data_IF_983914913745
#
_entry.id   IF_983914913745
#
_cell.length_a   1.000
_cell.length_b   1.000
_cell.length_c   1.000
_cell.angle_alpha   90.00
_cell.angle_beta   90.00
_cell.angle_gamma   90.00
#
_symmetry.space_group_name_H-M   'P 1'
#
loop_
_entity.id
_entity.type
_entity.pdbx_description
1 polymer ?
#
# COMPACT_ATOMS: atom_id res chain seq x y z
N UNK A 1 -10.59 -14.06 25.95
CA UNK A 1 -10.68 -12.98 24.81
C UNK A 1 -11.11 -13.60 23.86
N UNK A 2 -11.75 -13.78 23.21
CA UNK A 2 -12.58 -14.23 22.08
C UNK A 2 -11.45 -13.23 21.02
N UNK A 3 -10.89 -14.24 20.33
CA UNK A 3 -9.69 -13.38 19.27
C UNK A 3 -10.62 -13.55 17.74
N UNK A 4 -11.36 -12.20 17.92
CA UNK A 4 -12.73 -12.12 16.89
C UNK A 4 -11.43 -11.28 15.76
N UNK A 5 -10.73 -12.50 14.95
CA UNK A 5 -10.63 -11.76 13.68
C UNK A 5 -11.50 -11.56 13.04
N UNK A 6 -11.93 -10.54 12.09
CA UNK A 6 -12.97 -9.76 11.44
C UNK A 6 -13.40 -10.76 10.53
N UNK A 7 -14.70 -10.80 10.30
CA UNK A 7 -15.58 -11.91 10.11
C UNK A 7 -15.29 -12.06 8.25
N UNK A 8 -15.00 -13.13 7.80
CA UNK A 8 -14.72 -13.11 6.09
C UNK A 8 -15.64 -11.55 5.79
N UNK A 9 -16.81 -11.44 6.16
CA UNK A 9 -17.61 -10.80 5.42
C UNK A 9 -17.41 -9.49 5.54
N UNK A 10 -16.79 -8.93 6.70
CA UNK A 10 -15.91 -7.81 7.12
C UNK A 10 -15.24 -7.36 6.25
N UNK A 11 -14.30 -8.37 5.88
CA UNK A 11 -13.26 -8.24 4.92
C UNK A 11 -13.89 -8.11 3.67
N UNK A 12 -14.40 -8.35 3.00
CA UNK A 12 -15.32 -8.12 1.78
C UNK A 12 -16.02 -7.23 1.58
N UNK A 13 -16.75 -6.71 2.78
CA UNK A 13 -17.18 -5.57 2.97
C UNK A 13 -16.22 -4.31 2.90
N UNK A 14 -15.53 -4.10 3.30
CA UNK A 14 -14.46 -3.22 3.57
C UNK A 14 -13.41 -3.29 2.08
N UNK A 15 -13.34 -4.34 1.37
CA UNK A 15 -12.92 -3.76 0.40
C UNK A 15 -13.84 -3.84 -1.01
N UNK A 16 -15.45 -4.22 -0.76
CA UNK A 16 -16.38 -3.64 -1.84
C UNK A 16 -16.69 -1.75 -1.28
N UNK A 17 -16.19 -1.78 -0.34
CA UNK A 17 -16.33 -0.49 -0.20
C UNK A 17 -14.86 0.77 -0.69
N UNK A 18 -13.72 -0.02 -0.62
CA UNK A 18 -12.57 0.74 -0.92
C UNK A 18 -12.71 0.70 -2.44
N UNK A 19 -13.15 -0.59 -2.94
CA UNK A 19 -13.20 -0.37 -4.48
C UNK A 19 -14.02 0.63 -4.99
N UNK A 20 -15.60 0.88 -4.38
CA UNK A 20 -16.36 1.88 -4.76
C UNK A 20 -16.03 3.42 -4.94
N UNK A 21 -15.04 3.18 -3.69
CA UNK A 21 -14.62 4.40 -3.23
C UNK A 21 -13.28 5.19 -4.15
N UNK A 22 -12.57 4.09 -4.64
CA UNK A 22 -11.37 4.24 -6.16
C UNK A 22 -12.55 4.90 -7.15
N UNK A 23 -13.59 3.63 -7.68
CA UNK A 23 -14.03 4.31 -8.73
C UNK A 23 -14.33 5.62 -8.88
N UNK A 24 -15.26 6.35 -8.01
CA UNK A 24 -15.73 7.16 -8.00
C UNK A 24 -14.73 8.28 -7.66
N UNK A 25 -13.74 7.69 -7.48
CA UNK A 25 -12.51 8.95 -6.98
C UNK A 25 -11.69 9.53 -8.52
N UNK A 26 -12.10 7.93 -9.48
CA UNK A 26 -11.05 7.90 -10.26
C UNK A 26 -12.00 8.83 -11.51
N UNK A 27 -13.23 8.82 -11.60
CA UNK A 27 -14.33 9.56 -12.29
C UNK A 27 -14.84 10.68 -11.88
N UNK A 28 -14.11 10.99 -10.92
CA UNK A 28 -14.32 12.53 -10.54
C UNK A 28 -13.32 13.03 -10.95
N UNK A 29 -11.88 12.63 -11.05
CA UNK A 29 -10.51 13.07 -11.58
C UNK A 29 -10.58 13.22 -12.63
N UNK A 30 -11.31 11.75 -13.77
CA UNK A 30 -11.68 11.99 -14.51
C UNK A 30 -12.14 13.20 -15.10
N UNK A 31 -13.20 13.81 -14.62
CA UNK A 31 -14.46 14.70 -14.66
C UNK A 31 -13.68 16.29 -14.80
N UNK A 32 -12.49 15.90 -14.06
CA UNK A 32 -11.46 17.63 -13.83
C UNK A 32 -10.32 17.83 -15.00
N UNK A 33 -9.81 16.33 -16.07
CA UNK A 33 -9.12 16.43 -16.41
C UNK A 33 -9.40 17.74 -17.87
N UNK A 34 -8.81 17.68 -18.95
CA UNK A 34 -8.47 18.26 -19.66
C UNK A 34 -9.53 17.81 -20.78
N UNK A 35 -10.50 18.18 -21.49
CA UNK A 35 -11.12 17.14 -22.72
C UNK A 35 -10.20 15.76 -23.21
N UNK A 36 -10.94 14.65 -23.54
CA UNK A 36 -10.50 13.64 -24.40
C UNK A 36 -8.86 13.17 -23.57
N UNK A 37 -8.97 13.35 -22.16
CA UNK A 37 -7.67 13.02 -21.24
C UNK A 37 -8.51 12.48 -20.51
N UNK A 38 -7.74 11.33 -20.07
CA UNK A 38 -8.53 10.29 -18.81
C UNK A 38 -7.30 9.71 -17.72
N UNK A 39 -7.28 9.36 -16.79
CA UNK A 39 -6.36 8.76 -16.13
C UNK A 39 -6.90 7.16 -15.38
N UNK A 40 -6.29 6.33 -15.40
CA UNK A 40 -6.13 4.57 -14.76
C UNK A 40 -5.57 4.70 -13.60
N UNK A 41 -6.35 3.95 -12.40
CA UNK A 41 -5.86 3.18 -11.19
C UNK A 41 -4.51 2.16 -11.47
N UNK A 42 -3.47 2.59 -11.28
CA UNK A 42 -2.37 1.85 -10.73
C UNK A 42 -2.19 1.06 -9.45
N UNK A 43 -2.38 -0.22 -9.17
CA UNK A 43 -1.91 -0.55 -7.79
C UNK A 43 -0.40 -0.85 -7.51
N UNK A 44 0.23 -0.46 -5.94
CA UNK A 44 1.25 -0.45 -6.36
C UNK A 44 2.10 -1.53 -5.67
N UNK A 45 0.98 -2.36 -4.96
CA UNK A 45 1.02 -3.48 -4.23
C UNK A 45 -0.10 -4.33 -5.29
N UNK A 46 0.47 -5.02 -6.29
CA UNK A 46 -0.81 -6.14 -7.15
C UNK A 46 -1.41 -6.77 -6.25
N UNK A 47 -2.49 -7.45 -6.76
CA UNK A 47 -3.60 -7.83 -6.44
C UNK A 47 -3.36 -9.28 -5.49
N UNK A 48 -2.41 -9.95 -6.28
CA UNK A 48 -1.67 -11.29 -6.03
C UNK A 48 -0.82 -11.68 -4.61
N UNK A 49 -0.60 -10.30 -4.08
CA UNK A 49 -0.18 -9.97 -2.63
C UNK A 49 -0.59 -10.26 -2.25
N UNK A 50 -2.74 -9.70 -2.11
CA UNK A 50 -3.61 -9.40 -1.32
C UNK A 50 -4.33 -11.05 -0.84
N UNK A 51 -4.22 -11.95 -1.88
CA UNK A 51 -4.72 -12.70 -1.86
C UNK A 51 -4.20 -14.30 -1.58
N UNK A 52 -2.74 -14.09 -1.65
CA UNK A 52 -1.87 -15.01 -0.97
C UNK A 52 -1.79 -15.19 0.56
N UNK A 53 -0.35 -15.54 0.56
CA UNK A 53 0.28 -16.31 2.11
C UNK A 53 0.18 -14.86 3.19
N UNK A 54 0.21 -13.81 2.98
CA UNK A 54 0.55 -12.36 3.09
C UNK A 54 -1.21 -11.25 3.31
N UNK A 55 -2.46 -12.03 2.95
CA UNK A 55 -3.31 -11.68 3.12
C UNK A 55 -3.77 -11.62 4.44
N UNK A 56 -3.01 -11.94 5.37
CA UNK A 56 -3.68 -11.52 6.49
C UNK A 56 -3.15 -10.77 7.13
N UNK A 57 -1.74 -10.63 7.51
CA UNK A 57 -0.41 -9.35 7.41
C UNK A 57 -1.29 -8.55 7.15
N UNK A 58 -1.60 -7.89 5.36
CA UNK A 58 -2.26 -6.85 5.03
C UNK A 58 -3.37 -5.93 5.78
N UNK A 59 -4.63 -7.30 5.78
CA UNK A 59 -5.75 -6.99 5.62
C UNK A 59 -6.30 -7.07 7.03
N UNK A 60 -5.71 -7.52 7.84
CA UNK A 60 -6.08 -8.08 9.54
C UNK A 60 -5.22 -7.13 10.34
N UNK A 61 -4.12 -7.45 10.27
CA UNK A 61 -3.09 -6.83 10.73
C UNK A 61 -2.97 -5.34 10.77
N UNK A 62 -2.48 -5.49 9.51
CA UNK A 62 -2.46 -3.70 9.31
C UNK A 62 -3.89 -3.09 8.20
N UNK A 63 -5.25 -3.63 8.77
CA UNK A 63 -6.03 -3.08 8.05
C UNK A 63 -6.03 -2.13 6.87
N UNK A 64 -4.95 -3.03 5.98
CA UNK A 64 -5.08 -2.56 4.33
C UNK A 64 -5.94 -2.74 3.89
N UNK A 65 -5.86 -1.71 2.38
CA UNK A 65 -7.02 -2.83 1.62
C UNK A 65 -6.42 -2.24 0.13
N UNK A 66 -6.82 -3.05 -0.88
CA UNK A 66 -5.88 -2.70 -2.20
C UNK A 66 -6.03 -1.93 -2.74
N UNK A 67 -7.61 -2.12 -2.99
CA UNK A 67 -8.18 -0.40 -3.54
C UNK A 67 -8.00 0.61 -2.53
N UNK A 68 -7.28 0.90 -1.69
CA UNK A 68 -7.05 2.20 -1.07
C UNK A 68 -6.41 3.29 -1.61
N UNK A 69 -6.52 4.70 -1.44
CA UNK A 69 -5.61 5.46 -2.23
C UNK A 69 -4.69 5.42 -1.73
N UNK A 70 -3.98 4.72 -0.70
CA UNK A 70 -2.45 5.02 -0.53
C UNK A 70 -1.77 3.89 -1.10
N UNK A 71 -2.37 3.07 -1.54
CA UNK A 71 -1.76 1.97 -2.66
C UNK A 71 -2.66 2.10 -4.02
N UNK A 72 -2.86 3.38 -4.66
CA UNK A 72 -2.75 3.54 -6.18
C UNK A 72 -2.49 5.03 -5.93
N UNK A 73 -1.76 4.66 -7.56
CA UNK A 73 -1.48 5.44 -8.88
C UNK A 73 -2.12 6.17 -9.56
N UNK A 74 -1.99 7.01 -10.13
CA UNK A 74 -3.11 7.23 -11.16
C UNK A 74 -2.15 7.69 -12.25
N UNK A 75 -2.22 7.04 -13.39
CA UNK A 75 -1.65 6.55 -14.69
C UNK A 75 -2.16 7.11 -15.79
N UNK A 76 -1.89 7.93 -16.75
CA UNK A 76 -2.30 7.77 -17.75
C UNK A 76 -2.87 6.90 -18.52
N UNK A 77 -4.34 6.41 -19.34
CA UNK A 77 -4.83 5.72 -20.03
C UNK A 77 -4.66 5.26 -20.98
N UNK A 78 -3.88 6.44 -21.83
CA UNK A 78 -3.15 6.52 -23.27
C UNK A 78 -2.98 7.17 -23.42
N UNK A 79 -1.65 7.02 -24.94
CA UNK A 79 -0.62 7.99 -25.37
C UNK A 79 -1.34 9.35 -25.37
N UNK A 80 -2.41 9.72 -25.82
CA UNK A 80 -3.42 10.92 -25.72
C UNK A 80 -2.87 11.72 -24.13
N UNK A 81 -2.97 10.73 -23.48
CA UNK A 81 -3.57 11.45 -22.00
C UNK A 81 -1.96 11.44 -21.46
N UNK A 82 -1.05 10.59 -21.64
CA UNK A 82 0.51 11.44 -21.15
C UNK A 82 0.91 11.83 -21.90
N UNK A 83 0.67 12.62 -23.00
CA UNK A 83 1.32 13.57 -23.78
C UNK A 83 0.69 14.90 -23.40
N UNK A 84 -0.73 14.82 -22.63
CA UNK A 84 -1.07 16.33 -22.24
C UNK A 84 -1.19 16.22 -20.70
N UNK A 85 -0.98 15.09 -20.25
CA UNK A 85 -1.12 15.62 -18.24
C UNK A 85 0.09 14.83 -18.15
N UNK A 86 1.52 14.99 -18.63
CA UNK A 86 2.49 14.74 -18.68
C UNK A 86 2.81 13.20 -17.40
N UNK A 87 1.84 12.40 -17.82
CA UNK A 87 2.08 11.23 -16.91
C UNK A 87 2.52 10.14 -17.81
N UNK A 88 3.29 8.76 -17.65
CA UNK A 88 3.42 7.62 -18.17
C UNK A 88 1.98 6.87 -18.32
N UNK A 89 2.19 6.25 -19.18
CA UNK A 89 1.07 5.18 -19.48
C UNK A 89 1.07 4.03 -18.95
N UNK A 90 -0.28 4.14 -17.88
CA UNK A 90 -0.67 2.96 -17.39
C UNK A 90 0.13 1.05 -18.34
N UNK A 91 1.03 0.82 -17.61
CA UNK A 91 1.96 -0.12 -17.67
C UNK A 91 1.57 -1.16 -18.49
N UNK A 92 -0.15 -1.88 -17.42
CA UNK A 92 -0.90 -3.01 -18.12
C UNK A 92 -0.20 -3.82 -17.31
N UNK A 93 0.92 -4.44 -16.91
CA UNK A 93 1.68 -5.62 -16.20
C UNK A 93 2.39 -4.94 -15.23
N UNK A 94 2.65 -5.84 -14.37
CA UNK A 94 3.70 -4.97 -13.58
C UNK A 94 5.24 -5.46 -13.71
N UNK A 95 6.81 -5.23 -13.36
CA UNK A 95 8.25 -5.68 -13.36
C UNK A 95 7.97 -6.74 -12.80
N UNK A 96 8.41 -7.83 -13.86
CA UNK A 96 8.65 -9.30 -13.32
C UNK A 96 9.31 -9.37 -11.96
N UNK A 97 10.14 -8.65 -11.73
CA UNK A 97 10.63 -9.01 -10.45
C UNK A 97 10.10 -8.40 -9.09
N UNK A 98 8.46 -7.66 -9.00
CA UNK A 98 8.27 -7.12 -8.42
C UNK A 98 7.14 -7.65 -7.61
N UNK A 99 6.50 -8.73 -7.73
CA UNK A 99 6.16 -10.10 -6.60
C UNK A 99 6.90 -10.66 -6.01
N UNK A 100 7.82 -10.86 -6.61
CA UNK A 100 8.87 -11.68 -5.90
C UNK A 100 9.67 -11.14 -4.52
N UNK A 101 10.29 -9.14 -4.65
CA UNK A 101 10.54 -9.09 -4.44
C UNK A 101 9.63 -8.41 -2.85
N UNK A 102 8.25 -8.06 -3.07
CA UNK A 102 7.36 -7.42 -2.60
C UNK A 102 7.06 -8.82 -1.74
N UNK A 103 7.18 -9.75 -1.87
CA UNK A 103 6.50 -11.71 -0.92
C UNK A 103 7.89 -11.62 -0.07
N UNK A 104 9.26 -10.99 -0.52
CA UNK A 104 10.77 -11.05 0.46
C UNK A 104 10.44 -10.39 1.86
N UNK A 105 9.90 -8.61 1.67
CA UNK A 105 9.84 -8.08 2.73
C UNK A 105 8.97 -8.35 3.13
N UNK A 106 7.19 -8.45 2.74
CA UNK A 106 6.66 -9.39 3.83
C UNK A 106 6.42 -10.46 4.30
N UNK A 107 7.57 -11.26 4.24
CA UNK A 107 7.74 -12.57 5.14
C UNK A 107 8.74 -12.16 6.12
N UNK A 108 9.47 -11.25 5.76
CA UNK A 108 10.17 -10.41 6.93
C UNK A 108 9.76 -9.38 8.03
N UNK A 109 8.64 -8.98 7.67
CA UNK A 109 7.59 -8.13 9.07
C UNK A 109 6.88 -9.16 9.06
N UNK A 110 6.62 -9.97 8.60
CA UNK A 110 5.70 -11.07 8.81
C UNK A 110 6.79 -11.56 10.43
N UNK A 111 7.92 -12.61 10.10
CA UNK A 111 8.47 -12.69 10.97
C UNK A 111 9.00 -11.78 11.80
N UNK A 112 9.19 -10.21 11.72
CA UNK A 112 9.31 -9.57 13.02
C UNK A 112 8.04 -9.41 13.72
N UNK A 113 6.93 -8.90 12.95
CA UNK A 113 5.48 -9.00 13.96
C UNK A 113 5.78 -10.38 15.00
N UNK A 114 5.63 -11.55 14.18
CA UNK A 114 5.36 -12.98 14.99
C UNK A 114 6.53 -13.02 16.75
N UNK A 115 7.76 -13.06 15.91
CA UNK A 115 8.65 -12.50 17.17
C UNK A 115 7.93 -11.77 18.61
N UNK A 116 7.62 -10.77 17.72
CA UNK A 116 7.22 -9.25 18.88
C UNK A 116 5.92 -10.16 19.17
N UNK A 117 4.95 -10.63 18.48
CA UNK A 117 4.21 -11.48 19.35
C UNK A 117 4.16 -12.57 20.54
N UNK A 118 5.55 -13.63 20.05
CA UNK A 118 6.01 -14.36 20.77
C UNK A 118 6.02 -13.66 22.25
N UNK A 119 7.44 -12.46 22.10
CA UNK A 119 7.55 -12.28 23.29
C UNK A 119 6.77 -11.91 24.18
N UNK A 120 6.00 -10.98 23.82
CA UNK A 120 4.35 -10.61 24.76
C UNK A 120 3.72 -11.48 25.15
N UNK A 121 3.58 -12.52 24.23
CA UNK A 121 2.78 -13.65 25.20
C UNK A 121 3.74 -14.01 26.23
N UNK A 122 5.25 -14.47 26.13
CA UNK A 122 6.32 -14.96 26.96
C UNK A 122 5.81 -13.93 28.30
N UNK A 123 5.75 -12.66 28.28
CA UNK A 123 6.13 -11.47 29.23
C UNK A 123 4.91 -11.73 30.31
N UNK A 124 3.54 -11.67 29.37
CA UNK A 124 2.63 -12.28 30.03
C UNK A 124 2.34 -13.32 31.17
N UNK A 125 3.19 -14.37 30.89
CA UNK A 125 3.40 -16.00 31.36
C UNK A 125 3.87 -15.64 32.54
N UNK A 126 4.84 -14.40 32.22
CA UNK A 126 5.89 -14.29 34.01
C UNK A 126 5.60 -13.41 34.36
N UNK A 127 4.79 -12.41 34.42
CA UNK A 127 3.91 -11.09 35.20
C UNK A 127 4.47 -9.94 34.49
N UNK A 128 5.48 -9.81 34.03
CA UNK A 128 5.97 -8.49 33.09
C UNK A 128 5.13 -8.61 32.34
N UNK A 129 4.16 -7.40 32.26
CA UNK A 129 3.52 -6.90 31.04
C UNK A 129 4.28 -6.57 30.90
N UNK A 130 4.60 -6.42 29.11
CA UNK A 130 5.19 -5.05 28.34
C UNK A 130 4.38 -5.40 26.83
N UNK A 131 3.14 -5.05 26.79
CA UNK A 131 2.20 -5.10 25.67
C UNK A 131 2.59 -4.24 25.19
N UNK A 132 3.53 -3.37 25.02
CA UNK A 132 3.99 -2.12 23.86
C UNK A 132 4.84 -3.00 23.05
N UNK A 133 5.22 -3.50 22.91
CA UNK A 133 6.31 -4.26 22.14
C UNK A 133 5.56 -4.54 21.14
N UNK A 134 4.61 -5.34 20.69
CA UNK A 134 3.38 -5.95 19.90
C UNK A 134 3.22 -4.57 19.24
N UNK A 135 2.67 -3.64 19.73
CA UNK A 135 2.01 -2.32 19.22
C UNK A 135 3.12 -1.62 18.61
N UNK A 136 3.88 -1.59 19.32
CA UNK A 136 5.24 -0.89 18.20
C UNK A 136 5.49 -1.75 17.25
N UNK A 137 5.87 -2.76 16.91
CA UNK A 137 6.16 -3.79 16.27
C UNK A 137 4.99 -3.72 15.09
N UNK A 138 4.07 -3.69 15.33
CA UNK A 138 2.61 -3.92 14.35
C UNK A 138 2.87 -2.17 13.80
N UNK A 139 3.29 -1.11 14.28
CA UNK A 139 3.16 0.24 13.58
C UNK A 139 4.36 0.36 12.73
N UNK A 140 5.64 -0.39 13.66
CA UNK A 140 6.41 -0.33 12.43
C UNK A 140 6.65 -0.85 11.20
N UNK A 141 5.86 -2.47 11.39
CA UNK A 141 5.09 -3.13 9.95
C UNK A 141 4.52 -2.34 9.12
N UNK A 142 3.22 -1.66 9.55
CA UNK A 142 2.64 -1.02 8.82
C UNK A 142 3.20 0.49 8.35
N UNK A 143 3.93 1.04 8.80
CA UNK A 143 5.20 1.60 8.36
C UNK A 143 5.81 1.17 6.90
N UNK A 144 6.53 0.22 7.70
CA UNK A 144 7.05 -0.50 6.16
C UNK A 144 6.66 -0.90 4.91
N UNK A 145 4.94 -0.88 5.00
CA UNK A 145 4.46 -1.68 4.21
C UNK A 145 4.04 -0.52 3.38
N UNK A 146 3.77 0.76 4.11
CA UNK A 146 3.54 1.77 3.28
C UNK A 146 4.53 1.97 2.59
N UNK A 147 6.26 2.05 2.98
CA UNK A 147 7.20 2.59 2.44
C UNK A 147 7.92 1.48 1.39
N UNK A 148 7.54 0.47 1.56
CA UNK A 148 7.38 -0.55 0.57
C UNK A 148 6.59 -0.43 -0.81
N UNK A 149 5.39 0.23 -0.39
CA UNK A 149 4.53 0.37 -1.76
C UNK A 149 4.91 1.75 -3.02
N UNK A 150 5.54 2.97 -1.67
CA UNK A 150 5.82 4.17 -2.37
C UNK A 150 7.26 3.59 -3.41
N UNK A 151 8.17 2.71 -2.56
CA UNK A 151 9.42 2.42 -3.21
C UNK A 151 9.24 1.73 -4.86
N UNK A 152 8.52 0.69 -4.76
CA UNK A 152 8.24 -0.13 -5.80
C UNK A 152 7.57 0.86 -6.64
N UNK A 153 6.47 1.99 -6.16
CA UNK A 153 6.22 2.74 -7.43
C UNK A 153 7.25 3.54 -8.26
N UNK A 154 8.26 3.61 -7.47
CA UNK A 154 8.88 4.78 -7.58
C UNK A 154 10.27 3.95 -8.76
N UNK A 155 10.25 2.63 -8.43
CA UNK A 155 11.15 1.76 -9.02
C UNK A 155 10.01 1.83 -10.44
N UNK A 156 9.38 1.24 -10.52
CA UNK A 156 8.41 0.63 -11.65
C UNK A 156 8.16 2.10 -12.67
N UNK A 157 7.91 3.15 -11.79
CA UNK A 157 7.99 4.66 -12.57
C UNK A 157 9.01 5.51 -12.95
N UNK A 158 9.34 5.22 -12.13
CA UNK A 158 11.27 5.71 -11.88
C UNK A 158 10.70 7.37 -10.87
N UNK A 159 11.93 8.11 -10.35
CA UNK A 159 11.91 8.60 -9.11
C UNK A 159 11.27 10.25 -9.44
N UNK A 160 11.68 10.62 -10.87
CA UNK A 160 11.03 11.75 -11.20
C UNK A 160 9.18 11.72 -11.26
N UNK A 161 9.27 11.30 -11.68
CA UNK A 161 7.70 10.93 -12.22
C UNK A 161 6.79 10.21 -10.86
N UNK A 162 7.29 9.30 -9.82
CA UNK A 162 6.80 9.28 -8.71
C UNK A 162 6.53 10.56 -8.10
N UNK A 163 7.57 11.49 -7.98
CA UNK A 163 7.74 12.91 -7.20
C UNK A 163 6.43 14.09 -7.91
N UNK A 164 6.21 13.92 -9.34
CA UNK A 164 5.01 14.56 -10.06
C UNK A 164 4.11 14.04 -9.63
N UNK A 165 3.72 12.95 -9.67
CA UNK A 165 2.29 11.90 -9.52
C UNK A 165 2.25 12.62 -8.04
N UNK A 166 2.92 12.51 -6.86
CA UNK A 166 3.38 12.75 -5.52
C UNK A 166 2.31 14.73 -5.49
N UNK A 167 3.22 15.20 -6.13
CA UNK A 167 2.82 16.70 -6.01
C UNK A 167 1.39 17.05 -7.32
N UNK A 168 0.97 15.88 -7.81
CA UNK A 168 -0.44 16.64 -8.35
C UNK A 168 -1.54 16.18 -7.74
N UNK A 169 -1.17 14.11 -7.29
CA UNK A 169 -2.36 14.26 -6.82
C UNK A 169 -2.31 13.37 -5.43
N UNK A 170 -1.39 13.52 -4.72
CA UNK A 170 -0.80 12.98 -3.39
C UNK A 170 -2.36 13.84 -1.88
N UNK A 171 -2.63 14.93 -2.17
CA UNK A 171 -3.50 15.53 -1.48
C UNK A 171 -4.28 15.07 -1.79
N UNK A 172 -5.32 14.63 -3.04
CA UNK A 172 -6.26 14.34 -3.65
C UNK A 172 -6.35 12.92 -3.11
N UNK A 173 -5.75 12.03 -3.11
CA UNK A 173 -5.60 10.57 -2.57
C UNK A 173 -5.44 10.44 -1.12
N UNK A 174 -5.53 11.56 -0.86
CA UNK A 174 -5.17 11.36 1.36
C UNK A 174 -3.95 10.41 1.19
N UNK A 175 -2.64 10.58 0.36
CA UNK A 175 -1.49 9.96 0.99
C UNK A 175 -1.29 10.82 2.70
N UNK A 176 -0.96 10.22 3.48
CA UNK A 176 -0.40 10.22 4.66
C UNK A 176 1.27 11.49 4.39
N UNK A 177 1.25 11.91 5.15
CA UNK A 177 2.43 13.18 4.34
C UNK A 177 3.64 12.81 3.53
N UNK A 178 3.01 12.57 2.83
CA UNK A 178 4.28 12.51 1.62
C UNK A 178 5.49 12.51 2.23
N UNK A 179 5.81 13.55 2.23
CA UNK A 179 7.13 13.72 2.90
C UNK A 179 8.03 12.63 4.21
N UNK A 180 6.93 12.38 4.91
CA UNK A 180 7.39 10.96 5.87
C UNK A 180 7.62 9.91 5.37
N UNK A 181 6.71 9.66 4.44
CA UNK A 181 7.10 8.39 3.22
C UNK A 181 8.30 8.11 2.69
N UNK A 182 8.75 9.50 1.86
CA UNK A 182 10.07 9.28 1.38
C UNK A 182 11.18 9.04 2.55
N UNK A 183 11.17 9.66 3.19
CA UNK A 183 12.20 9.53 4.55
C UNK A 183 12.49 8.03 5.00
N UNK A 184 11.30 7.32 4.38
CA UNK A 184 11.74 5.27 5.12
C UNK A 184 12.14 4.97 3.73
N UNK A 185 11.67 5.40 2.23
CA UNK A 185 12.12 4.59 1.12
C UNK A 185 13.57 4.05 0.87
N UNK A 186 14.50 4.74 1.45
CA UNK A 186 15.96 4.46 1.94
C UNK A 186 16.62 3.37 2.74
N UNK A 187 15.74 3.27 3.56
CA UNK A 187 15.45 2.10 4.10
C UNK A 187 14.93 0.83 3.70
N UNK A 188 14.59 0.74 2.95
CA UNK A 188 13.80 -0.53 2.45
C UNK A 188 14.76 -0.92 0.91
N UNK A 189 15.01 0.07 0.34
CA UNK A 189 16.04 -0.19 -0.42
C UNK A 189 17.59 -0.39 -0.23
N UNK A 190 17.74 -0.60 1.18
CA UNK A 190 18.85 -1.31 1.26
C UNK A 190 19.19 -2.88 2.31
N UNK A 191 18.07 -2.74 1.93
CA UNK A 191 17.15 -4.18 2.76
C UNK A 191 17.18 -5.42 1.37
#
# INVERSE_FOLDING_TARGET
>A
MDNMMPTQDLVQARHDAALAQQTSFVERINGQLPKGTTVAPYAMLPWTLWHGQFGQLLMVNCEYYPAQPWNTMLLAADERSSFVLDLPVHPGAYPANLVPSAEKHLAEFQEELSAAKDYTDRSMQTGEMDVTVFGKALDDVRRNVLAMANTFAAISLGDDVYERHLAMFGKALGWPHAEALLENREAIRSR
#
